data_IF_774138674825
#
_entry.id   IF_774138674825
#
_cell.length_a   1.000
_cell.length_b   1.000
_cell.length_c   1.000
_cell.angle_alpha   90.00
_cell.angle_beta   90.00
_cell.angle_gamma   90.00
#
_symmetry.space_group_name_H-M   'P 1'
#
loop_
_entity.id
_entity.type
_entity.pdbx_description
1 polymer ?
#
# COMPACT_ATOMS: atom_id res chain seq x y z
N UNK A 1 15.99 16.39 12.59
CA UNK A 1 14.89 16.40 11.89
C UNK A 1 14.60 15.64 11.02
N UNK A 2 13.38 14.48 11.20
CA UNK A 2 13.08 13.93 10.01
C UNK A 2 12.01 13.72 9.11
N UNK A 3 12.03 13.60 7.70
CA UNK A 3 11.12 13.88 7.21
C UNK A 3 9.54 12.74 7.76
N UNK A 4 8.49 14.03 7.37
CA UNK A 4 7.02 13.69 7.90
C UNK A 4 6.16 13.27 6.65
N UNK A 5 5.73 12.46 6.28
CA UNK A 5 5.50 11.76 5.45
C UNK A 5 3.71 11.44 5.50
N UNK A 6 2.70 12.14 4.87
CA UNK A 6 1.45 11.80 4.90
C UNK A 6 0.46 10.86 3.81
N UNK A 7 -0.21 10.15 4.26
CA UNK A 7 -0.91 9.34 3.37
C UNK A 7 -2.34 8.98 3.72
N UNK A 8 -3.38 9.31 3.19
CA UNK A 8 -5.19 9.37 3.82
C UNK A 8 -5.82 8.81 2.50
N UNK A 9 -7.23 8.52 2.83
CA UNK A 9 -8.25 8.60 1.93
C UNK A 9 -9.30 9.67 2.06
N UNK A 10 -8.79 10.43 2.12
CA UNK A 10 -9.38 11.65 2.50
C UNK A 10 -9.56 12.71 1.24
N UNK A 11 -8.68 12.70 -0.10
CA UNK A 11 -8.51 13.50 -0.92
C UNK A 11 -8.28 14.96 -0.64
N UNK A 12 -8.08 16.03 -1.44
CA UNK A 12 -7.71 17.04 -1.22
C UNK A 12 -8.56 18.11 -1.53
N UNK A 13 -10.18 17.66 -1.65
CA UNK A 13 -10.92 18.62 -2.32
C UNK A 13 -11.62 19.78 -0.70
N UNK A 14 -11.91 19.18 0.16
CA UNK A 14 -11.77 19.87 1.68
C UNK A 14 -10.87 20.05 2.23
N UNK A 15 -10.76 20.70 3.93
CA UNK A 15 -9.46 20.91 4.77
C UNK A 15 -9.42 19.64 5.51
N UNK A 16 -9.40 18.96 5.28
CA UNK A 16 -8.92 17.68 6.40
C UNK A 16 -8.04 17.54 6.01
N UNK A 17 -6.90 17.71 4.91
CA UNK A 17 -5.33 16.89 4.80
C UNK A 17 -4.82 18.56 5.66
N UNK A 18 -5.25 19.75 4.59
CA UNK A 18 -4.67 20.94 5.40
C UNK A 18 -4.61 21.49 6.85
N UNK A 19 -5.44 20.48 7.32
CA UNK A 19 -5.51 20.48 8.89
C UNK A 19 -4.79 20.09 9.53
N UNK A 20 -4.35 18.92 9.11
CA UNK A 20 -3.60 17.55 9.62
C UNK A 20 -2.34 18.48 9.20
N UNK A 21 -1.69 19.50 8.15
CA UNK A 21 -0.66 20.35 7.84
C UNK A 21 -0.65 21.61 9.11
N UNK A 22 -1.65 21.97 8.92
CA UNK A 22 -1.75 23.01 10.19
C UNK A 22 -1.36 22.78 11.86
N UNK A 23 -1.72 21.20 12.00
CA UNK A 23 -1.21 20.58 13.40
C UNK A 23 0.11 20.05 13.58
N UNK A 24 0.55 19.71 12.48
CA UNK A 24 1.55 19.40 12.27
C UNK A 24 2.66 20.50 12.01
N UNK A 25 2.34 21.65 11.44
CA UNK A 25 3.46 23.17 11.46
C UNK A 25 3.28 23.27 13.02
N UNK A 26 2.03 23.61 13.76
CA UNK A 26 1.22 24.01 15.40
C UNK A 26 3.01 23.21 16.25
N UNK A 27 3.86 21.94 16.00
CA UNK A 27 3.89 21.39 16.23
C UNK A 27 4.79 21.85 16.61
N UNK A 28 5.99 21.93 15.05
CA UNK A 28 7.47 22.11 14.97
C UNK A 28 7.26 23.07 13.44
N UNK A 29 7.16 24.36 13.15
CA UNK A 29 7.12 25.53 11.94
C UNK A 29 8.42 24.68 10.92
N UNK A 30 9.01 24.25 11.15
CA UNK A 30 10.37 23.83 10.29
C UNK A 30 10.13 22.18 9.53
N UNK A 31 9.09 21.52 10.33
CA UNK A 31 8.86 20.42 9.90
C UNK A 31 9.17 20.22 8.08
N UNK A 32 9.65 19.05 7.57
CA UNK A 32 9.36 18.95 5.96
C UNK A 32 8.31 17.79 5.95
N UNK A 33 7.36 18.63 5.68
CA UNK A 33 6.05 17.85 5.15
C UNK A 33 5.84 17.54 3.94
N UNK A 34 5.37 16.21 3.48
CA UNK A 34 5.21 15.54 2.49
C UNK A 34 3.95 14.63 1.94
N UNK A 35 3.56 14.37 1.13
CA UNK A 35 2.67 13.49 0.78
C UNK A 35 3.11 12.40 -0.05
N UNK A 36 2.57 11.44 0.56
CA UNK A 36 2.56 9.67 -0.20
C UNK A 36 1.74 10.04 -1.24
N UNK A 37 0.44 10.39 -0.93
CA UNK A 37 -0.86 10.55 -1.41
C UNK A 37 -1.91 10.37 -0.48
N UNK A 38 -3.07 11.23 -1.16
CA UNK A 38 -4.54 11.83 -0.25
C UNK A 38 -5.63 10.58 -1.37
N UNK A 39 -5.15 10.13 -2.21
CA UNK A 39 -5.93 9.58 -3.39
C UNK A 39 -6.38 7.80 -2.74
N UNK A 40 -6.26 7.45 -1.85
CA UNK A 40 -6.78 6.11 -1.42
C UNK A 40 -8.04 6.28 -1.54
N UNK A 41 -8.11 4.88 -1.98
CA UNK A 41 -9.44 5.01 -2.43
C UNK A 41 -10.48 4.86 -0.79
N UNK A 42 -11.60 5.61 -0.82
CA UNK A 42 -12.41 5.36 0.80
C UNK A 42 -12.29 4.05 1.32
N UNK A 43 -11.89 4.13 2.37
CA UNK A 43 -11.82 2.59 2.93
C UNK A 43 -11.07 1.67 3.04
N UNK A 44 -10.07 1.58 2.15
CA UNK A 44 -9.57 0.68 1.43
C UNK A 44 -8.25 0.52 2.46
N UNK A 45 -8.44 0.19 3.42
CA UNK A 45 -6.96 -0.01 4.06
C UNK A 45 -5.69 -1.13 3.17
N UNK A 46 -6.12 -2.33 2.27
CA UNK A 46 -5.33 -3.04 1.58
C UNK A 46 -4.47 -1.92 0.20
N UNK A 47 -5.20 -1.66 -0.32
CA UNK A 47 -4.23 -0.30 -0.88
C UNK A 47 -3.84 0.70 -0.01
N UNK A 48 -3.97 1.43 1.14
CA UNK A 48 -2.82 1.98 2.14
C UNK A 48 -2.05 0.88 2.61
N UNK A 49 -1.85 -0.35 2.84
CA UNK A 49 -0.92 -0.82 3.25
C UNK A 49 -0.26 -1.52 2.23
N UNK A 50 -0.52 -1.69 1.02
CA UNK A 50 0.58 -1.54 -0.17
C UNK A 50 1.13 -0.11 -0.93
N UNK A 51 0.22 0.71 -0.46
CA UNK A 51 1.24 2.36 -1.03
C UNK A 51 2.41 2.58 0.21
N UNK A 52 2.33 2.65 1.25
CA UNK A 52 3.21 2.35 2.09
C UNK A 52 4.79 1.45 1.37
N UNK A 53 4.28 0.10 1.13
CA UNK A 53 5.76 -0.59 0.94
C UNK A 53 6.01 -0.43 -0.56
N UNK A 54 4.98 0.43 -1.55
CA UNK A 54 5.61 0.93 -2.33
C UNK A 54 6.80 1.54 -2.55
N UNK A 55 6.38 2.52 -1.26
CA UNK A 55 7.82 3.65 -1.39
C UNK A 55 8.25 3.76 -0.21
N UNK A 56 8.02 3.06 1.10
CA UNK A 56 9.05 3.23 2.05
C UNK A 56 10.62 2.96 1.99
N UNK A 57 11.00 2.46 1.13
CA UNK A 57 12.67 2.39 0.60
C UNK A 57 13.26 3.08 0.07
N UNK A 58 12.17 4.18 -0.61
CA UNK A 58 13.19 5.11 -1.21
C UNK A 58 13.32 6.42 0.02
N UNK A 59 12.78 6.43 1.08
CA UNK A 59 12.90 7.67 1.53
C UNK A 59 14.69 7.36 2.85
N UNK A 60 14.52 8.23 2.89
CA UNK A 60 15.60 8.28 4.23
C UNK A 60 15.54 8.00 5.44
N UNK A 61 16.46 6.86 6.01
CA UNK A 61 15.95 6.25 7.30
C UNK A 61 15.83 7.33 8.33
N UNK A 62 14.50 6.94 9.30
CA UNK A 62 14.31 7.80 10.27
C UNK A 62 13.29 8.76 10.03
N UNK A 63 12.22 8.90 8.61
CA UNK A 63 11.70 8.85 7.74
C UNK A 63 10.39 8.64 8.77
N UNK A 64 9.14 9.36 9.31
CA UNK A 64 8.12 9.34 9.83
C UNK A 64 7.07 9.49 8.62
N UNK A 65 6.24 8.16 8.90
CA UNK A 65 5.15 8.39 7.65
C UNK A 65 4.18 8.18 8.81
N UNK A 66 2.81 8.75 8.69
CA UNK A 66 1.45 9.15 8.83
C UNK A 66 0.23 8.58 7.99
N UNK A 67 0.06 7.08 8.25
CA UNK A 67 -1.44 6.49 7.34
C UNK A 67 -2.29 6.32 7.62
N UNK A 68 -2.97 7.43 6.96
CA UNK A 68 -4.83 7.29 7.66
C UNK A 68 -5.80 6.56 6.68
N UNK A 69 -6.09 5.44 6.64
CA UNK A 69 -7.37 5.19 6.42
C UNK A 69 -8.04 3.88 7.55
N UNK A 70 -9.03 4.80 8.12
CA UNK A 70 -10.01 4.25 9.55
C UNK A 70 -11.15 4.47 9.32
N UNK A 71 -11.67 3.33 8.82
CA UNK A 71 -13.23 2.96 8.77
C UNK A 71 -13.71 2.80 10.14
N UNK A 72 -13.07 2.20 11.50
CA UNK A 72 -13.08 1.89 12.50
C UNK A 72 -12.84 3.31 13.36
N UNK A 73 -12.26 4.28 12.81
CA UNK A 73 -12.23 6.00 13.82
C UNK A 73 -13.30 5.70 15.11
N UNK A 74 -12.77 6.26 16.15
CA UNK A 74 -13.78 6.01 17.55
C UNK A 74 -14.35 5.13 17.78
N UNK A 75 -14.06 3.85 17.29
CA UNK A 75 -13.92 2.40 17.95
C UNK A 75 -12.65 1.81 18.96
N UNK A 76 -12.83 1.07 20.01
CA UNK A 76 -11.62 -0.07 20.15
C UNK A 76 -10.35 -0.07 19.58
N UNK A 77 -10.55 0.18 18.18
CA UNK A 77 -9.23 -0.15 17.79
C UNK A 77 -8.25 0.72 18.38
N UNK A 78 -6.97 0.00 17.99
CA UNK A 78 -5.54 0.40 19.01
C UNK A 78 -5.14 1.59 17.62
N UNK A 79 -4.30 2.54 18.07
CA UNK A 79 -3.50 3.32 17.79
C UNK A 79 -2.12 3.09 17.88
N UNK A 80 -1.31 3.07 16.35
CA UNK A 80 0.42 2.38 16.90
C UNK A 80 1.04 3.19 16.43
N UNK A 81 2.22 3.50 16.79
CA UNK A 81 3.42 3.54 16.22
C UNK A 81 4.79 2.51 16.11
N UNK A 82 4.70 2.27 14.73
CA UNK A 82 5.35 1.28 14.68
C UNK A 82 7.02 1.23 14.09
N UNK A 83 8.15 1.33 14.26
CA UNK A 83 9.31 0.78 14.21
C UNK A 83 9.50 -0.11 13.16
N UNK A 84 10.29 -0.06 11.36
CA UNK A 84 10.43 -0.70 10.74
C UNK A 84 11.66 -1.28 10.86
N UNK A 85 11.74 -2.72 10.22
CA UNK A 85 13.27 -2.86 10.03
C UNK A 85 14.04 -2.41 9.39
N UNK A 86 13.52 -1.55 8.27
CA UNK A 86 14.42 -0.46 7.55
C UNK A 86 14.75 0.92 8.21
N UNK A 87 14.29 0.98 9.32
CA UNK A 87 14.30 2.31 10.49
C UNK A 87 13.51 3.09 10.08
N UNK A 88 12.28 3.15 9.48
CA UNK A 88 11.32 3.98 9.39
C UNK A 88 10.28 4.29 10.77
N UNK A 89 9.26 5.08 11.06
CA UNK A 89 8.11 4.92 11.56
C UNK A 89 7.19 5.23 10.98
N UNK A 90 6.23 4.59 11.31
CA UNK A 90 4.73 4.65 10.70
C UNK A 90 3.96 4.63 11.99
N UNK A 91 3.05 5.99 11.87
CA UNK A 91 2.53 6.19 12.57
C UNK A 91 0.48 5.49 11.93
N UNK A 92 -0.81 5.22 12.71
CA UNK A 92 -1.30 4.55 12.05
C UNK A 92 -2.44 3.55 12.73
N UNK A 93 -3.88 3.50 12.08
CA UNK A 93 -4.25 2.62 13.33
C UNK A 93 -4.20 1.33 12.86
N UNK A 94 -4.34 0.39 14.20
CA UNK A 94 -4.04 -1.18 14.21
C UNK A 94 -5.35 -1.44 13.52
N UNK A 95 -5.20 -1.99 11.81
CA UNK A 95 -6.58 -2.25 11.12
C UNK A 95 -6.35 -2.93 10.16
N UNK A 96 -4.67 -3.21 10.19
CA UNK A 96 -4.20 -4.19 8.72
C UNK A 96 -3.28 -3.44 7.82
N UNK A 97 -3.54 -2.06 8.14
CA UNK A 97 -2.56 -1.11 7.47
C UNK A 97 -1.49 -1.51 7.50
N UNK A 98 -1.11 -2.10 8.35
CA UNK A 98 0.72 -2.34 8.58
C UNK A 98 0.90 -3.74 7.60
N UNK A 99 0.10 -4.54 6.78
CA UNK A 99 0.25 -5.84 6.25
C UNK A 99 1.41 -6.16 5.28
N UNK A 100 1.66 -5.43 4.43
CA UNK A 100 2.70 -5.25 3.60
C UNK A 100 3.61 -4.96 3.98
N UNK A 101 3.51 -3.94 4.93
CA UNK A 101 5.09 -3.30 5.40
C UNK A 101 5.93 -5.25 6.49
N UNK A 102 4.86 -5.45 7.35
CA UNK A 102 5.08 -6.58 7.95
C UNK A 102 5.60 -7.48 7.20
N UNK A 103 5.03 -7.83 6.31
CA UNK A 103 5.39 -9.12 5.19
C UNK A 103 6.65 -8.50 4.33
N UNK A 104 7.24 -7.25 3.96
CA UNK A 104 8.45 -7.28 3.37
C UNK A 104 9.18 -6.14 3.49
N UNK A 105 9.01 -5.66 4.43
CA UNK A 105 10.09 -4.75 5.40
C UNK A 105 10.55 -5.29 6.77
N UNK A 106 9.46 -6.14 7.50
CA UNK A 106 9.58 -6.61 9.00
C UNK A 106 9.45 -5.11 9.81
N UNK A 107 8.81 -5.37 11.32
CA UNK A 107 8.68 -4.73 12.58
C UNK A 107 9.62 -5.17 13.21
N UNK A 108 10.27 -3.86 13.96
CA UNK A 108 11.13 -4.26 15.02
C UNK A 108 10.32 -4.23 16.44
N UNK A 109 9.24 -2.83 16.47
CA UNK A 109 9.17 -2.81 17.63
C UNK A 109 7.75 -1.95 17.35
N UNK A 110 7.22 -1.89 18.34
CA UNK A 110 5.18 -1.33 18.21
C UNK A 110 5.38 -0.59 19.67
N UNK A 111 4.88 0.90 19.78
CA UNK A 111 3.99 1.19 20.77
C UNK A 111 2.82 1.63 19.99
N UNK A 112 1.96 1.49 21.22
CA UNK A 112 0.39 2.11 21.28
C UNK A 112 0.64 3.17 21.76
N UNK A 113 0.07 4.29 21.16
CA UNK A 113 -0.02 5.83 21.43
C UNK A 113 -1.13 5.89 22.37
N UNK A 114 -0.13 6.59 23.81
CA UNK A 114 -1.10 7.11 25.01
C UNK A 114 -1.70 7.89 24.23
N UNK A 115 -2.29 8.11 24.38
CA UNK A 115 -3.67 9.32 24.17
C UNK A 115 -3.34 10.41 24.83
N UNK A 116 -3.56 10.42 26.20
CA UNK A 116 -3.36 11.00 27.16
C UNK A 116 -2.38 12.16 26.81
N UNK A 117 -1.09 11.77 26.65
CA UNK A 117 -0.20 12.33 26.27
C UNK A 117 -0.07 13.10 24.99
N UNK A 118 -0.38 12.59 23.71
CA UNK A 118 0.11 11.99 22.59
C UNK A 118 -1.10 12.87 21.35
N UNK A 119 -2.04 13.22 21.90
CA UNK A 119 -3.31 13.73 21.34
C UNK A 119 -3.42 15.38 21.86
N UNK A 120 -3.35 15.58 20.45
CA UNK A 120 -3.70 17.35 20.22
C UNK A 120 -4.95 18.01 21.33
N UNK A 121 -4.00 18.89 22.59
CA UNK A 121 -4.85 19.35 23.10
C UNK A 121 -6.27 19.99 23.01
N UNK A 122 -7.05 19.65 23.79
CA UNK A 122 -8.42 20.26 23.48
C UNK A 122 -9.88 19.47 22.33
N UNK A 123 -8.75 18.44 21.84
CA UNK A 123 -9.76 17.87 21.26
C UNK A 123 -10.30 16.47 21.53
N UNK A 124 -10.10 16.40 22.90
CA UNK A 124 -10.81 14.99 23.80
C UNK A 124 -12.15 14.52 23.62
N UNK A 125 -12.94 15.84 23.13
CA UNK A 125 -14.52 15.81 23.18
C UNK A 125 -15.07 14.88 21.83
N UNK A 126 -14.35 15.04 20.84
CA UNK A 126 -14.30 15.09 19.39
C UNK A 126 -13.35 13.20 19.40
N UNK A 127 -14.24 12.44 18.60
CA UNK A 127 -13.90 10.95 18.11
C UNK A 127 -13.55 10.91 16.88
N UNK A 128 -14.12 11.50 15.82
CA UNK A 128 -14.10 11.59 14.62
C UNK A 128 -13.24 11.69 13.80
N UNK A 129 -11.95 12.68 14.02
CA UNK A 129 -11.10 12.77 13.27
C UNK A 129 -9.78 12.38 14.19
N UNK A 130 -9.23 11.50 14.28
CA UNK A 130 -8.11 10.84 14.84
C UNK A 130 -6.61 11.28 13.65
N UNK A 131 -6.92 11.16 12.67
CA UNK A 131 -5.85 11.91 11.68
C UNK A 131 -5.38 12.73 11.84
N UNK A 132 -6.17 14.09 12.44
CA UNK A 132 -5.20 15.03 12.65
C UNK A 132 -4.94 15.09 14.13
N UNK A 133 -5.82 14.80 15.24
CA UNK A 133 -5.98 14.73 16.36
C UNK A 133 -4.81 13.88 17.27
N UNK A 134 -4.86 12.55 16.99
CA UNK A 134 -3.61 11.27 17.35
C UNK A 134 -2.79 11.60 16.30
N UNK A 135 -2.88 11.08 14.71
CA UNK A 135 -2.15 10.87 14.20
C UNK A 135 -0.88 11.95 13.67
N UNK A 136 -1.62 12.33 12.71
CA UNK A 136 -0.45 14.07 12.69
C UNK A 136 -0.02 14.32 13.85
N UNK A 137 -0.98 14.61 15.15
CA UNK A 137 -0.12 15.25 16.21
C UNK A 137 1.09 14.08 16.84
N UNK A 138 1.00 12.83 17.00
CA UNK A 138 2.08 12.36 17.01
C UNK A 138 2.88 12.39 16.38
N UNK A 139 2.66 12.11 15.40
CA UNK A 139 4.11 11.81 13.81
C UNK A 139 4.91 13.49 14.04
N UNK A 140 4.21 14.53 13.91
CA UNK A 140 4.70 15.78 14.23
C UNK A 140 5.98 15.80 15.24
N UNK A 141 5.06 15.77 16.27
CA UNK A 141 6.33 15.52 17.38
C UNK A 141 7.39 14.12 17.09
N UNK A 142 7.17 12.95 16.61
CA UNK A 142 8.31 12.55 16.72
C UNK A 142 9.17 12.94 15.83
N UNK A 143 8.44 12.81 14.37
CA UNK A 143 9.91 13.74 12.92
C UNK A 143 10.26 14.86 13.82
N UNK A 144 9.83 16.08 14.84
CA UNK A 144 10.46 16.68 15.28
C UNK A 144 11.68 16.54 16.15
N UNK A 145 11.32 15.43 17.04
CA UNK A 145 12.34 14.80 17.90
C UNK A 145 11.69 15.57 19.19
N UNK A 146 10.50 16.31 19.66
CA UNK A 146 10.21 16.28 20.96
C UNK A 146 9.97 15.07 21.83
N UNK A 147 9.24 14.34 20.35
CA UNK A 147 9.65 13.13 21.66
C UNK A 147 10.35 12.29 20.78
N UNK A 148 10.95 11.14 21.60
CA UNK A 148 11.46 9.50 21.22
C UNK A 148 10.63 8.65 21.07
N UNK A 149 10.80 7.61 20.39
CA UNK A 149 9.87 6.17 20.26
C UNK A 149 9.22 5.75 21.29
N UNK A 150 10.16 5.87 22.25
CA UNK A 150 9.57 5.13 23.67
C UNK A 150 8.64 6.44 24.64
N UNK A 151 8.16 7.53 24.27
CA UNK A 151 7.50 8.26 24.60
C UNK A 151 6.31 8.27 23.93
N UNK A 152 6.00 7.42 22.71
CA UNK A 152 4.65 7.14 22.06
C UNK A 152 3.96 6.69 23.33
N UNK A 153 4.35 5.43 23.84
CA UNK A 153 3.66 5.11 24.61
C UNK A 153 4.10 3.74 24.84
N UNK A 154 3.39 2.96 25.67
CA UNK A 154 3.52 1.92 25.97
C UNK A 154 4.40 0.35 24.75
N UNK A 155 4.92 -0.09 25.35
CA UNK A 155 5.58 -1.45 24.18
C UNK A 155 4.38 -2.69 24.09
N UNK A 156 4.35 -2.89 22.72
CA UNK A 156 3.55 -3.96 22.38
C UNK A 156 4.38 -4.81 21.66
N UNK A 157 3.69 -6.73 21.56
CA UNK A 157 4.20 -7.41 20.74
C UNK A 157 3.70 -7.05 19.38
N UNK A 158 5.17 -7.61 18.33
CA UNK A 158 4.86 -6.95 16.91
C UNK A 158 3.82 -8.46 16.48
N UNK A 159 3.14 -9.46 16.92
CA UNK A 159 2.24 -10.72 16.59
C UNK A 159 0.93 -10.16 17.47
N UNK A 160 0.98 -8.81 18.05
CA UNK A 160 -0.60 -8.38 18.07
C UNK A 160 -0.90 -7.78 17.32
N UNK A 161 -0.32 -6.69 16.39
CA UNK A 161 -0.74 -6.28 15.16
C UNK A 161 -1.59 -7.05 14.06
N UNK A 162 -2.71 -6.52 13.70
CA UNK A 162 -3.57 -6.69 12.60
C UNK A 162 -3.14 -6.70 11.56
N UNK A 163 -3.47 -8.09 10.96
CA UNK A 163 -3.02 -8.47 9.65
C UNK A 163 -4.20 -8.72 8.61
N UNK A 164 -3.98 -8.13 7.80
CA UNK A 164 -5.32 -8.75 6.35
C UNK A 164 -4.89 -9.82 5.92
N UNK A 165 -5.43 -10.68 5.15
CA UNK A 165 -5.19 -12.02 4.71
C UNK A 165 -4.62 -11.51 3.50
N UNK A 166 -3.51 -12.65 3.27
CA UNK A 166 -2.74 -12.63 1.83
C UNK A 166 -2.79 -13.80 0.86
N UNK A 167 -3.24 -14.14 -0.38
CA UNK A 167 -3.12 -15.27 -0.86
C UNK A 167 -1.24 -15.18 -1.12
N UNK A 168 -0.61 -16.16 -0.93
CA UNK A 168 0.84 -16.58 -1.62
C UNK A 168 0.44 -16.85 -3.43
N UNK A 169 1.27 -16.30 -3.58
CA UNK A 169 1.45 -17.06 -5.42
C UNK A 169 2.14 -18.03 -5.33
N UNK A 170 1.84 -18.98 -6.17
CA UNK A 170 2.22 -20.04 -6.57
C UNK A 170 2.87 -20.69 -7.56
N UNK A 171 3.34 -21.80 -8.13
CA UNK A 171 3.40 -22.46 -9.40
C UNK A 171 2.25 -23.63 -8.98
N UNK A 172 1.54 -23.46 -10.17
CA UNK A 172 0.88 -25.02 -10.40
C UNK A 172 0.88 -25.39 -11.93
N UNK A 173 1.87 -26.79 -11.66
CA UNK A 173 1.96 -27.05 -13.00
C UNK A 173 3.13 -26.03 -13.99
N UNK A 174 2.87 -25.95 -15.02
CA UNK A 174 3.54 -25.00 -15.84
C UNK A 174 3.48 -23.41 -15.73
N UNK A 175 2.26 -23.28 -15.05
CA UNK A 175 1.00 -22.30 -14.57
C UNK A 175 1.89 -21.28 -13.47
N UNK A 176 1.60 -20.34 -13.37
CA UNK A 176 2.04 -19.02 -12.25
C UNK A 176 0.00 -18.78 -11.68
N UNK A 177 -0.03 -18.92 -10.74
CA UNK A 177 -1.29 -18.23 -9.74
C UNK A 177 -0.92 -17.28 -8.83
N UNK A 178 -1.52 -15.90 -8.64
CA UNK A 178 -1.32 -14.91 -7.91
C UNK A 178 -2.79 -14.21 -7.84
N UNK A 179 -2.79 -13.08 -7.35
CA UNK A 179 -3.80 -11.89 -6.79
C UNK A 179 -3.29 -10.37 -7.74
N UNK A 180 -4.22 -10.14 -7.86
CA UNK A 180 -4.27 -8.52 -8.48
C UNK A 180 -4.54 -7.78 -7.27
N UNK A 181 -2.75 -7.22 -6.56
CA UNK A 181 -2.64 -6.76 -5.46
C UNK A 181 -3.04 -4.88 -5.44
N UNK A 182 -2.39 -4.74 -6.23
CA UNK A 182 -2.84 -3.22 -6.98
C UNK A 182 -3.10 -2.31 -8.25
N UNK A 183 -3.83 -1.49 -8.29
CA UNK A 183 -3.79 -0.81 -9.63
C UNK A 183 -2.90 0.87 -10.09
N UNK A 184 -1.77 0.28 -10.88
CA UNK A 184 -1.57 1.49 -11.32
C UNK A 184 -2.89 2.78 -11.74
N UNK A 185 -3.10 3.53 -10.99
CA UNK A 185 -4.08 4.50 -10.66
C UNK A 185 -4.66 5.07 -12.07
N UNK A 186 -3.56 5.38 -12.12
CA UNK A 186 -3.38 6.56 -13.45
C UNK A 186 -3.68 5.64 -14.74
N UNK A 187 -2.88 4.85 -14.52
CA UNK A 187 -2.66 4.12 -16.01
C UNK A 187 -3.61 3.19 -16.15
N UNK A 188 -4.32 2.61 -15.60
CA UNK A 188 -5.13 1.23 -15.56
C UNK A 188 -4.46 -0.20 -15.22
N UNK A 189 -3.29 -0.24 -15.41
CA UNK A 189 -2.56 -1.52 -15.30
C UNK A 189 -2.31 -2.28 -13.76
N UNK A 190 -2.55 -3.68 -14.14
CA UNK A 190 -3.03 -4.39 -13.09
C UNK A 190 -1.36 -4.86 -12.62
N UNK A 191 -1.30 -4.35 -11.27
CA UNK A 191 -0.41 -5.66 -10.53
C UNK A 191 -0.25 -6.21 -9.61
N UNK A 192 0.51 -7.09 -10.07
CA UNK A 192 -0.12 -8.23 -9.55
C UNK A 192 1.01 -8.76 -8.00
N UNK A 193 0.76 -10.18 -7.35
CA UNK A 193 1.63 -10.45 -6.07
C UNK A 193 2.68 -10.95 -6.40
N UNK A 194 3.01 -11.69 -8.17
CA UNK A 194 3.75 -12.43 -8.50
C UNK A 194 4.95 -12.06 -8.58
N UNK A 195 5.65 -12.49 -7.73
CA UNK A 195 7.65 -12.08 -8.31
C UNK A 195 7.83 -12.43 -9.68
N UNK A 196 8.67 -11.82 -10.00
CA UNK A 196 9.57 -12.21 -10.82
C UNK A 196 10.30 -12.91 -11.01
N UNK A 197 10.87 -13.37 -9.94
CA UNK A 197 11.42 -14.60 -9.82
C UNK A 197 10.55 -15.89 -9.57
N UNK A 198 9.59 -15.95 -8.98
CA UNK A 198 8.56 -16.83 -9.38
C UNK A 198 8.37 -17.23 -11.03
N UNK A 199 7.61 -15.71 -11.22
CA UNK A 199 7.29 -16.11 -12.69
C UNK A 199 8.12 -16.49 -13.97
N UNK A 200 9.57 -16.36 -13.22
CA UNK A 200 10.78 -17.54 -14.58
C UNK A 200 10.85 -18.78 -14.44
N UNK A 201 10.14 -19.28 -13.00
CA UNK A 201 10.22 -20.39 -12.94
C UNK A 201 8.92 -21.26 -13.94
N UNK A 202 8.18 -20.55 -14.64
CA UNK A 202 7.69 -21.37 -15.56
C UNK A 202 8.68 -21.81 -16.61
N UNK A 203 9.45 -20.50 -17.23
CA UNK A 203 9.88 -21.17 -18.53
C UNK A 203 9.82 -19.99 -19.46
N UNK A 204 9.20 -19.18 -18.70
CA UNK A 204 8.63 -17.85 -19.62
C UNK A 204 9.44 -16.53 -19.92
N UNK A 205 9.81 -16.70 -21.53
CA UNK A 205 10.45 -15.49 -21.58
C UNK A 205 10.56 -14.18 -22.14
N UNK A 206 11.05 -12.73 -22.05
CA UNK A 206 10.50 -12.03 -23.06
C UNK A 206 10.30 -12.10 -24.72
N UNK A 207 8.90 -12.23 -25.33
CA UNK A 207 8.82 -12.30 -26.71
C UNK A 207 7.69 -13.65 -26.35
N UNK A 208 7.75 -14.38 -25.76
CA UNK A 208 7.00 -15.70 -25.55
C UNK A 208 5.33 -14.95 -25.46
N UNK A 209 4.31 -15.88 -25.97
CA UNK A 209 3.15 -15.45 -25.43
C UNK A 209 2.52 -16.41 -24.27
N UNK A 210 1.66 -15.65 -23.71
CA UNK A 210 1.61 -16.49 -22.55
C UNK A 210 -0.45 -16.11 -22.46
N UNK A 211 -0.74 -17.07 -21.90
CA UNK A 211 -2.59 -17.08 -21.60
C UNK A 211 -2.33 -16.76 -20.08
N UNK A 212 -3.15 -15.86 -20.44
CA UNK A 212 -3.46 -14.77 -19.11
C UNK A 212 -5.14 -15.33 -18.67
N UNK A 213 -5.44 -15.59 -17.46
CA UNK A 213 -7.21 -15.84 -16.98
C UNK A 213 -7.11 -15.46 -15.92
N UNK A 214 -7.88 -14.41 -15.44
CA UNK A 214 -8.56 -13.12 -14.48
C UNK A 214 -9.59 -13.59 -14.35
N UNK A 215 -9.74 -14.01 -12.75
CA UNK A 215 -11.37 -14.47 -12.59
C UNK A 215 -11.29 -13.57 -10.57
N UNK A 216 -12.62 -13.35 -10.42
CA UNK A 216 -13.31 -13.02 -9.20
C UNK A 216 -13.58 -14.72 -9.02
N UNK A 217 -14.72 -13.88 -7.55
CA UNK A 217 -15.05 -15.10 -7.18
C UNK A 217 -16.34 -15.70 -7.42
N UNK A 218 -16.96 -14.80 -8.60
CA UNK A 218 -18.17 -14.99 -9.43
C UNK A 218 -17.83 -15.23 -10.66
N UNK A 219 -16.63 -15.12 -11.71
CA UNK A 219 -16.71 -15.18 -12.42
C UNK A 219 -15.87 -15.30 -13.72
N UNK A 220 -14.88 -16.37 -14.73
CA UNK A 220 -13.44 -15.83 -15.31
C UNK A 220 -14.01 -14.17 -15.87
N UNK A 221 -13.24 -13.19 -16.03
CA UNK A 221 -13.75 -11.84 -16.14
C UNK A 221 -12.74 -12.08 -17.81
N UNK A 222 -11.31 -12.60 -17.69
CA UNK A 222 -10.68 -12.11 -19.22
C UNK A 222 -10.11 -13.60 -19.03
N UNK A 223 -9.93 -13.96 -20.39
CA UNK A 223 -9.10 -14.88 -20.62
C UNK A 223 -8.38 -14.37 -22.47
N UNK A 224 -7.67 -14.58 -22.21
CA UNK A 224 -6.67 -14.07 -23.86
C UNK A 224 -5.24 -14.45 -23.72
N UNK A 225 -4.87 -14.46 -24.65
CA UNK A 225 -3.18 -14.95 -25.41
C UNK A 225 -2.72 -13.47 -25.44
N UNK A 226 -1.54 -13.02 -24.86
CA UNK A 226 -1.19 -11.57 -24.80
C UNK A 226 0.75 -12.00 -24.94
N UNK A 227 0.95 -11.24 -25.26
CA UNK A 227 2.49 -10.77 -25.38
C UNK A 227 3.23 -10.84 -24.21
N UNK A 228 4.46 -11.06 -22.98
CA UNK A 228 5.01 -10.97 -22.61
C UNK A 228 5.68 -10.08 -22.76
N UNK A 229 6.19 -9.16 -22.61
CA UNK A 229 7.33 -7.36 -23.44
C UNK A 229 7.83 -7.38 -22.25
N UNK A 230 8.98 -6.81 -23.19
CA UNK A 230 9.87 -6.05 -22.13
C UNK A 230 9.53 -4.18 -22.16
N UNK A 231 8.92 -3.99 -22.59
CA UNK A 231 8.35 -2.61 -22.58
C UNK A 231 7.09 -2.56 -23.23
N UNK A 232 6.25 -1.13 -22.86
CA UNK A 232 4.75 -0.99 -23.50
C UNK A 232 5.14 -0.83 -25.43
N UNK A 233 6.09 -0.35 -25.60
CA UNK A 233 7.10 -0.14 -27.22
C UNK A 233 6.78 -1.24 -28.17
N UNK A 234 6.85 -2.65 -27.37
CA UNK A 234 6.74 -3.99 -28.28
C UNK A 234 5.34 -4.50 -28.54
N UNK A 235 4.47 -3.51 -28.55
CA UNK A 235 3.13 -4.08 -28.77
C UNK A 235 2.67 -2.29 -29.41
N UNK A 236 1.37 -2.60 -30.58
CA UNK A 236 0.83 -1.45 -30.66
C UNK A 236 -0.25 -0.89 -29.14
N UNK A 237 -0.40 0.31 -30.20
CA UNK A 237 -1.49 1.04 -28.92
C UNK A 237 -3.45 0.11 -29.25
N UNK A 238 -3.79 0.01 -27.76
CA UNK A 238 -4.44 -0.23 -27.91
C UNK A 238 -4.36 -1.83 -27.72
N UNK A 239 -3.24 -2.34 -27.86
CA UNK A 239 -3.14 -4.13 -27.41
C UNK A 239 -2.83 -4.34 -25.72
N UNK A 240 -3.40 -5.75 -25.62
CA UNK A 240 -3.02 -5.71 -23.73
C UNK A 240 -1.30 -6.77 -24.40
N UNK A 241 -0.63 -6.50 -22.70
CA UNK A 241 0.43 -7.36 -22.66
C UNK A 241 0.93 -7.37 -20.75
N UNK A 242 1.67 -8.60 -20.86
CA UNK A 242 1.73 -8.85 -19.90
C UNK A 242 3.56 -8.55 -19.30
N UNK A 243 3.90 -7.78 -18.21
CA UNK A 243 5.29 -7.09 -18.14
C UNK A 243 6.00 -7.03 -16.72
N UNK A 244 7.27 -6.62 -16.01
CA UNK A 244 7.43 -7.11 -15.02
C UNK A 244 7.55 -4.94 -14.69
N UNK A 245 6.82 -5.05 -13.59
CA UNK A 245 6.79 -3.83 -12.77
C UNK A 245 8.12 -2.90 -12.33
N UNK A 246 7.79 -2.23 -11.71
CA UNK A 246 8.97 -1.22 -11.11
C UNK A 246 9.31 -2.23 -9.31
N UNK A 247 8.34 -2.70 -9.00
CA UNK A 247 8.54 -3.09 -8.15
C UNK A 247 8.95 -4.83 -8.30
N UNK A 248 9.52 -5.20 -9.22
CA UNK A 248 9.94 -6.66 -9.86
C UNK A 248 8.37 -7.89 -9.50
N UNK A 249 7.22 -7.15 -10.21
CA UNK A 249 6.01 -8.13 -10.09
C UNK A 249 5.81 -7.98 -11.27
N UNK A 250 5.20 -9.55 -11.42
CA UNK A 250 4.55 -9.73 -13.30
C UNK A 250 3.12 -8.66 -13.30
N UNK A 251 3.03 -7.80 -13.89
CA UNK A 251 2.07 -7.05 -14.46
C UNK A 251 1.41 -7.16 -15.67
N UNK A 252 -0.18 -6.86 -16.13
CA UNK A 252 -1.06 -6.95 -17.02
C UNK A 252 -1.65 -5.39 -17.59
N UNK A 253 -1.65 -5.01 -18.67
CA UNK A 253 -1.57 -3.48 -18.89
C UNK A 253 -2.06 -3.43 -20.48
N UNK A 254 -3.17 -2.31 -21.01
CA UNK A 254 -3.22 -2.19 -22.08
C UNK A 254 -2.42 -0.49 -22.83
N UNK A 255 -1.69 -0.82 -23.77
CA UNK A 255 -0.76 0.11 -24.49
C UNK A 255 -1.61 1.07 -24.67
N UNK A 256 -1.11 2.14 -23.67
CA UNK A 256 -2.22 3.44 -23.86
C UNK A 256 -3.62 3.80 -23.48
N UNK A 257 -3.64 2.35 -22.74
CA UNK A 257 -5.25 2.09 -22.41
C UNK A 257 -5.36 1.47 -20.94
N UNK A 258 -6.62 1.72 -20.38
CA UNK A 258 -6.82 0.91 -19.15
C UNK A 258 -7.55 -0.07 -19.04
N UNK A 259 -6.70 -1.50 -18.53
CA UNK A 259 -6.85 -2.59 -18.57
C UNK A 259 -8.21 -2.98 -17.52
N UNK A 260 -7.79 -1.96 -15.78
CA UNK A 260 -8.90 -2.28 -15.13
C UNK A 260 -10.27 -1.88 -15.94
N UNK A 261 -10.15 -0.58 -16.43
CA UNK A 261 -11.68 -0.24 -16.72
C UNK A 261 -12.19 -0.85 -18.06
N UNK A 262 -11.19 -1.32 -19.12
CA UNK A 262 -11.99 -2.21 -20.10
C UNK A 262 -12.29 -3.77 -19.83
N UNK A 263 -12.15 -4.03 -18.82
CA UNK A 263 -12.77 -5.06 -17.92
C UNK A 263 -12.94 -5.42 -16.63
N UNK A 264 -13.34 -4.34 -15.72
CA UNK A 264 -13.87 -3.93 -14.96
C UNK A 264 -13.68 -4.78 -13.32
N UNK A 265 -11.99 -4.80 -13.77
CA UNK A 265 -11.00 -5.44 -12.45
C UNK A 265 -10.69 -4.73 -11.23
N UNK A 266 -11.16 -5.48 -9.96
CA UNK A 266 -10.51 -4.57 -9.13
C UNK A 266 -9.41 -5.24 -8.40
N UNK A 267 -9.02 -5.04 -7.36
CA UNK A 267 -7.74 -5.66 -6.63
C UNK A 267 -8.40 -6.09 -5.32
N UNK A 268 -7.01 -7.29 -4.83
CA UNK A 268 -6.95 -7.93 -3.65
C UNK A 268 -7.43 -9.26 -3.40
N UNK A 269 -8.09 -10.23 -2.80
CA UNK A 269 -8.03 -11.74 -2.64
C UNK A 269 -9.14 -12.48 -3.46
N UNK A 270 -10.13 -11.18 -3.50
CA UNK A 270 -11.20 -11.73 -4.69
C UNK A 270 -10.87 -11.87 -6.19
N UNK A 271 -9.43 -11.66 -6.43
CA UNK A 271 -9.13 -10.91 -7.97
C UNK A 271 -8.12 -11.90 -8.27
N UNK A 272 -7.95 -12.99 -8.72
CA UNK A 272 -7.43 -14.24 -9.06
C UNK A 272 -6.93 -13.97 -10.64
N UNK A 273 -5.28 -14.64 -10.80
CA UNK A 273 -4.62 -14.27 -12.11
C UNK A 273 -4.10 -15.25 -12.42
N UNK A 274 -4.48 -16.09 -13.31
CA UNK A 274 -3.03 -17.54 -14.01
C UNK A 274 -3.16 -16.94 -15.42
N UNK A 275 -1.18 -17.44 -15.09
CA UNK A 275 -0.46 -17.26 -16.67
C UNK A 275 0.52 -18.21 -16.40
N UNK A 276 0.04 -18.69 -18.15
CA UNK A 276 0.66 -19.90 -18.44
C UNK A 276 0.90 -19.45 -19.83
N UNK A 277 2.60 -20.72 -19.58
CA UNK A 277 2.71 -20.39 -21.37
C UNK A 277 2.01 -20.82 -22.59
N UNK A 278 1.73 -20.09 -23.43
CA UNK A 278 1.08 -20.81 -24.78
C UNK A 278 1.82 -21.04 -25.95
N UNK A 279 1.85 -22.64 -25.94
CA UNK A 279 2.56 -23.55 -26.67
C UNK A 279 1.40 -23.71 -27.75
N UNK A 280 1.65 -22.84 -29.28
CA UNK A 280 0.87 -22.34 -29.98
C UNK A 280 0.92 -24.11 -30.74
N UNK A 281 -0.46 -24.41 -31.52
CA UNK A 281 -0.39 -25.72 -32.01
C UNK A 281 0.65 -25.85 -33.26
#
# INVERSE_FOLDING_TARGET
MNHLVFQTDFGLVDGAVSAMYGVAYSVHPQLNIHDLTHDITPYNIWEASYRLIQTIRYWPQGTVFVSVVDPGVGSDRKSVVVKTASGHYIVTPDNGTLTHVIRFDGIEEVREIDENVNRLPRSGESYTFHGRDVYAYTGARLASGIIDFAEVGPLRGTDSLVRLPIIEPRLDGHAVCGTIDVLDVRFGSLWTNIPRTLFLQTGIQYGDRVSITIENDTRCVYRNIILFARSFADVYVGEALAYVNSLDCVAVAINQGSFARAYNIGTGNSWRIRIEPFKGF
#
